data_IF_207193047077
#
_entry.id   IF_207193047077
#
_cell.length_a   1.000
_cell.length_b   1.000
_cell.length_c   1.000
_cell.angle_alpha   90.00
_cell.angle_beta   90.00
_cell.angle_gamma   90.00
#
_symmetry.space_group_name_H-M   'P 1'
#
loop_
_entity.id
_entity.type
_entity.pdbx_description
1 polymer ?
#
# COMPACT_ATOMS: atom_id res chain seq x y z
N UNK A 1 -51.78 -49.91 -6.11
CA UNK A 1 -51.23 -48.75 -5.24
C UNK A 1 -49.96 -47.86 -4.75
N UNK A 2 -50.03 -46.58 -5.33
CA UNK A 2 -48.58 -45.39 -5.40
C UNK A 2 -49.09 -44.88 -3.97
N UNK A 3 -48.35 -44.54 -3.36
CA UNK A 3 -48.55 -43.62 -2.56
C UNK A 3 -47.86 -42.65 -2.64
N UNK A 4 -48.38 -41.33 -2.69
CA UNK A 4 -48.22 -40.15 -3.05
C UNK A 4 -47.63 -39.49 -1.72
N UNK A 5 -46.53 -39.26 -1.83
CA UNK A 5 -45.59 -38.26 -0.59
C UNK A 5 -46.10 -37.14 -1.32
N UNK A 6 -47.04 -36.32 -0.31
CA UNK A 6 -47.20 -35.18 -0.84
C UNK A 6 -45.85 -34.24 -0.07
N UNK A 7 -44.84 -33.79 -0.61
CA UNK A 7 -43.86 -33.12 0.07
C UNK A 7 -44.40 -31.43 0.12
N UNK A 8 -44.93 -31.38 1.66
CA UNK A 8 -45.22 -29.73 1.52
C UNK A 8 -44.11 -28.95 1.25
N UNK A 9 -44.16 -28.40 0.07
CA UNK A 9 -43.30 -27.25 -0.07
C UNK A 9 -43.54 -26.15 1.22
N UNK A 10 -42.61 -25.88 2.38
CA UNK A 10 -42.77 -24.62 3.19
C UNK A 10 -42.50 -23.53 2.25
N UNK A 11 -43.51 -22.84 1.52
CA UNK A 11 -43.62 -21.96 0.54
C UNK A 11 -43.00 -20.55 1.66
N UNK A 12 -41.32 -20.25 2.06
CA UNK A 12 -40.71 -19.18 2.53
C UNK A 12 -41.05 -18.08 2.22
N UNK A 13 -42.05 -17.55 2.99
CA UNK A 13 -42.67 -15.63 2.95
C UNK A 13 -41.14 -14.86 2.85
N UNK A 14 -40.84 -13.70 2.15
CA UNK A 14 -40.56 -13.02 2.03
C UNK A 14 -40.16 -12.36 3.76
N UNK A 15 -39.51 -12.19 3.99
CA UNK A 15 -39.02 -11.85 5.93
C UNK A 15 -39.87 -10.42 5.60
N UNK A 16 -41.18 -10.27 5.87
CA UNK A 16 -41.80 -8.73 5.84
C UNK A 16 -41.34 -8.39 7.29
N UNK A 17 -40.85 -7.15 6.46
CA UNK A 17 -40.14 -5.90 7.62
C UNK A 17 -40.99 -5.55 8.75
N UNK A 18 -40.23 -5.03 10.33
CA UNK A 18 -41.01 -4.85 11.34
C UNK A 18 -42.08 -3.76 10.93
N UNK A 19 -43.11 -3.52 11.29
CA UNK A 19 -43.71 -2.24 11.12
C UNK A 19 -43.73 -1.69 12.82
N UNK A 20 -42.22 -0.70 12.72
CA UNK A 20 -42.67 -0.35 14.65
C UNK A 20 -44.13 0.85 14.87
N UNK A 21 -44.29 1.09 14.16
CA UNK A 21 -45.91 2.29 14.43
C UNK A 21 -47.05 1.56 15.02
N UNK A 22 -47.24 -0.12 14.17
CA UNK A 22 -48.48 -0.62 15.08
C UNK A 22 -48.28 -1.05 16.37
N UNK A 23 -46.32 -1.59 16.93
CA UNK A 23 -45.95 -1.45 17.70
C UNK A 23 -46.36 -0.49 19.06
N UNK A 24 -46.05 0.37 18.55
CA UNK A 24 -46.02 1.92 19.71
C UNK A 24 -46.69 1.65 21.08
N UNK A 25 -48.07 1.23 20.66
CA UNK A 25 -48.81 0.90 21.80
C UNK A 25 -48.68 -0.05 22.97
N UNK A 26 -48.13 -1.04 22.42
CA UNK A 26 -47.90 -2.27 23.27
C UNK A 26 -46.54 -1.85 23.94
N UNK A 27 -45.52 -1.82 23.35
CA UNK A 27 -43.81 -1.33 24.27
C UNK A 27 -43.54 -0.05 24.24
N UNK A 28 -43.46 0.30 26.11
CA UNK A 28 -43.02 1.90 25.89
C UNK A 28 -41.49 2.11 26.14
N UNK A 29 -40.75 1.29 25.91
CA UNK A 29 -39.12 1.09 25.95
C UNK A 29 -38.66 0.95 24.24
N UNK A 30 -37.92 1.54 24.05
CA UNK A 30 -37.00 0.81 22.29
C UNK A 30 -36.55 -0.58 22.85
N UNK A 31 -35.61 -0.43 24.37
CA UNK A 31 -34.74 -1.93 24.73
C UNK A 31 -35.69 -2.23 25.35
N UNK A 32 -36.99 -2.91 24.95
CA UNK A 32 -37.36 -3.92 25.10
C UNK A 32 -37.93 -5.18 24.25
N UNK A 33 -37.20 -4.68 22.99
CA UNK A 33 -36.70 -5.49 21.72
C UNK A 33 -35.35 -5.46 21.62
N UNK A 34 -34.83 -3.95 21.84
CA UNK A 34 -33.22 -4.11 21.22
C UNK A 34 -32.20 -4.03 22.27
N UNK A 35 -32.90 -4.80 23.35
CA UNK A 35 -31.49 -5.30 24.41
C UNK A 35 -30.55 -4.71 24.66
N UNK A 36 -29.83 -5.86 23.13
CA UNK A 36 -28.47 -5.96 23.13
C UNK A 36 -27.84 -4.04 23.07
N UNK A 37 -28.98 -3.09 22.73
CA UNK A 37 -28.31 -1.66 22.46
C UNK A 37 -27.83 -1.30 23.88
N UNK A 38 -28.21 -1.66 25.03
CA UNK A 38 -27.71 -1.70 26.33
C UNK A 38 -26.27 -2.42 26.90
N UNK A 39 -25.63 -3.34 26.06
CA UNK A 39 -24.91 -3.88 25.64
C UNK A 39 -23.80 -4.22 25.35
N UNK A 40 -22.47 -4.03 25.16
CA UNK A 40 -21.23 -3.78 24.77
C UNK A 40 -21.42 -5.35 23.59
N UNK A 41 -21.19 -5.00 22.28
CA UNK A 41 -21.16 -6.16 21.59
C UNK A 41 -22.27 -6.94 20.68
N UNK A 42 -23.69 -6.48 21.89
CA UNK A 42 -24.40 -7.73 21.77
C UNK A 42 -25.29 -7.11 20.43
N UNK A 43 -26.14 -7.80 19.92
CA UNK A 43 -27.14 -7.96 18.71
C UNK A 43 -28.13 -7.02 19.13
N UNK A 44 -28.36 -6.00 18.40
CA UNK A 44 -29.59 -5.12 18.11
C UNK A 44 -30.41 -5.84 18.01
N UNK A 45 -30.77 -7.02 17.26
CA UNK A 45 -31.64 -7.36 16.94
C UNK A 45 -32.33 -8.67 17.80
N UNK A 46 -33.77 -8.81 18.15
CA UNK A 46 -34.65 -9.43 19.00
C UNK A 46 -34.43 -10.76 18.61
N UNK A 47 -33.82 -11.86 19.51
CA UNK A 47 -34.53 -13.16 18.83
C UNK A 47 -35.98 -13.41 18.00
N UNK A 48 -36.24 -14.05 17.20
CA UNK A 48 -37.25 -14.69 16.34
C UNK A 48 -38.69 -15.12 17.49
N UNK A 49 -37.93 -16.23 18.16
CA UNK A 49 -38.74 -16.73 19.28
C UNK A 49 -39.36 -15.53 20.15
N UNK A 50 -38.97 -14.50 20.70
CA UNK A 50 -39.91 -13.76 20.83
C UNK A 50 -41.06 -12.70 20.52
N UNK A 51 -40.98 -13.10 19.29
CA UNK A 51 -42.52 -12.67 18.65
C UNK A 51 -43.05 -14.31 18.54
N UNK A 52 -43.33 -14.91 18.94
CA UNK A 52 -44.21 -15.99 18.91
C UNK A 52 -44.82 -16.06 20.54
N UNK A 53 -44.38 -14.98 21.33
CA UNK A 53 -45.76 -14.86 22.94
C UNK A 53 -46.94 -14.23 22.22
N UNK A 54 -46.74 -13.57 20.96
CA UNK A 54 -48.10 -12.64 20.50
C UNK A 54 -48.48 -13.18 19.39
N UNK A 55 -47.19 -13.50 18.40
CA UNK A 55 -47.98 -14.13 17.23
C UNK A 55 -48.04 -15.62 17.30
N UNK A 56 -48.86 -16.03 18.15
CA UNK A 56 -49.10 -17.45 18.00
C UNK A 56 -50.44 -18.12 17.56
N UNK A 57 -50.85 -17.56 16.95
CA UNK A 57 -52.27 -17.76 16.13
C UNK A 57 -53.71 -17.53 17.07
N UNK A 58 -53.25 -17.50 18.12
CA UNK A 58 -54.22 -17.04 19.27
C UNK A 58 -54.93 -16.24 19.27
N UNK A 59 -53.15 -15.04 20.09
CA UNK A 59 -53.74 -13.66 20.02
C UNK A 59 -53.26 -12.80 18.85
N UNK A 60 -52.43 -13.20 17.96
CA UNK A 60 -52.61 -13.11 16.95
C UNK A 60 -51.59 -13.90 15.46
N UNK A 61 -52.28 -13.27 14.30
CA UNK A 61 -51.43 -14.45 13.45
C UNK A 61 -50.28 -14.76 13.80
N UNK A 62 -49.86 -16.03 13.35
CA UNK A 62 -47.98 -16.16 13.27
C UNK A 62 -47.66 -15.41 12.09
N UNK A 63 -46.24 -15.18 12.39
CA UNK A 63 -45.15 -14.23 11.76
C UNK A 63 -44.03 -14.59 11.68
N UNK A 64 -43.72 -15.14 10.40
CA UNK A 64 -42.06 -15.42 10.20
C UNK A 64 -41.29 -13.93 9.80
N UNK A 65 -40.84 -13.38 11.28
CA UNK A 65 -39.82 -12.54 11.23
C UNK A 65 -38.45 -13.18 11.26
N UNK A 66 -37.88 -12.20 10.73
CA UNK A 66 -35.97 -12.63 10.40
C UNK A 66 -35.50 -11.51 10.78
N UNK A 67 -34.41 -11.38 11.80
CA UNK A 67 -33.27 -10.35 11.70
C UNK A 67 -32.84 -9.67 10.13
N UNK A 68 -32.46 -8.63 10.23
CA UNK A 68 -31.62 -9.18 8.74
C UNK A 68 -30.08 -9.13 8.85
N UNK A 69 -29.66 -10.55 8.00
CA UNK A 69 -28.87 -11.59 7.92
C UNK A 69 -27.35 -10.47 7.28
N UNK A 70 -27.32 -9.18 7.04
CA UNK A 70 -26.31 -8.47 6.97
C UNK A 70 -25.69 -7.48 7.89
N UNK A 71 -24.47 -7.89 8.69
CA UNK A 71 -24.14 -6.89 9.53
C UNK A 71 -23.91 -5.64 8.56
N UNK A 72 -24.00 -4.35 9.77
CA UNK A 72 -23.42 -2.99 9.01
C UNK A 72 -22.88 -3.02 8.19
N UNK A 73 -22.44 -2.56 6.99
CA UNK A 73 -21.53 -2.42 6.01
C UNK A 73 -20.81 -1.02 6.61
N UNK A 74 -20.07 -0.99 7.57
CA UNK A 74 -19.63 0.88 7.70
C UNK A 74 -18.39 0.46 8.78
N UNK A 75 -17.25 1.04 8.28
CA UNK A 75 -16.33 1.44 8.95
C UNK A 75 -16.17 2.58 10.14
N UNK A 76 -17.68 2.67 10.64
CA UNK A 76 -18.21 3.87 11.83
C UNK A 76 -17.62 2.90 13.44
N UNK A 77 -16.31 3.69 14.30
CA UNK A 77 -16.24 3.26 15.14
C UNK A 77 -17.53 3.66 16.50
N UNK A 78 -18.81 2.81 16.30
CA UNK A 78 -19.56 3.19 17.28
C UNK A 78 -20.01 1.56 17.75
N UNK A 79 -20.65 2.17 19.27
CA UNK A 79 -21.02 0.87 19.97
C UNK A 79 -22.53 1.54 20.84
N UNK A 80 -23.34 1.69 21.12
CA UNK A 80 -24.61 2.18 21.96
C UNK A 80 -24.17 2.20 23.21
N UNK A 81 -23.81 1.31 23.96
CA UNK A 81 -23.27 1.45 25.26
C UNK A 81 -22.40 2.20 25.56
N UNK A 82 -21.21 2.16 24.86
CA UNK A 82 -20.38 2.92 25.29
C UNK A 82 -20.22 4.34 25.09
N UNK A 83 -21.24 4.79 23.94
CA UNK A 83 -21.69 5.69 23.78
C UNK A 83 -22.73 6.41 24.73
N UNK A 84 -23.58 6.10 24.95
CA UNK A 84 -24.84 5.88 26.34
C UNK A 84 -24.15 6.06 27.56
N UNK A 85 -23.23 5.35 27.76
CA UNK A 85 -22.49 5.58 29.19
C UNK A 85 -21.51 7.19 28.96
N UNK A 86 -20.53 6.88 28.22
CA UNK A 86 -19.75 8.54 27.96
C UNK A 86 -20.75 9.86 27.83
N UNK A 87 -21.70 9.77 27.12
CA UNK A 87 -22.55 10.65 26.96
C UNK A 87 -23.53 11.32 27.98
N UNK A 88 -23.61 10.06 29.19
CA UNK A 88 -23.95 10.30 30.44
C UNK A 88 -23.46 10.75 31.49
N UNK A 89 -22.03 10.68 31.34
CA UNK A 89 -20.88 10.70 32.29
C UNK A 89 -20.56 12.42 31.82
N UNK A 90 -20.47 12.34 30.81
CA UNK A 90 -20.06 14.12 29.97
C UNK A 90 -21.02 14.88 30.36
N UNK A 91 -22.68 14.88 29.70
CA UNK A 91 -23.44 15.62 30.29
C UNK A 91 -24.73 14.80 30.38
N UNK A 92 -24.69 14.60 31.53
CA UNK A 92 -26.10 14.19 32.43
C UNK A 92 -27.46 14.42 32.08
N UNK A 93 -27.56 15.58 32.25
CA UNK A 93 -28.74 16.40 31.80
C UNK A 93 -28.91 16.60 29.86
N UNK A 94 -28.18 16.34 28.92
CA UNK A 94 -27.83 16.39 27.82
C UNK A 94 -28.01 14.99 27.16
N UNK A 95 -27.95 14.15 27.66
CA UNK A 95 -27.56 12.54 27.33
C UNK A 95 -28.61 12.04 26.26
N UNK A 96 -28.42 12.06 24.99
CA UNK A 96 -29.06 11.65 23.93
C UNK A 96 -30.05 10.32 24.65
N UNK A 97 -31.39 10.41 24.75
CA UNK A 97 -32.76 9.50 24.41
C UNK A 97 -32.17 8.74 22.78
N UNK A 98 -33.12 7.35 22.99
CA UNK A 98 -32.68 6.79 21.52
C UNK A 98 -33.43 7.60 20.31
N UNK A 99 -34.50 8.37 20.82
CA UNK A 99 -34.99 9.04 20.01
C UNK A 99 -33.95 10.48 19.16
N UNK A 100 -33.65 10.72 19.56
CA UNK A 100 -32.12 12.00 19.66
C UNK A 100 -31.22 12.01 18.51
N UNK A 101 -31.52 10.18 18.01
CA UNK A 101 -30.61 9.55 16.70
C UNK A 101 -31.64 8.93 15.83
N UNK A 102 -32.58 8.26 16.37
CA UNK A 102 -33.34 7.47 15.70
C UNK A 102 -34.71 8.09 14.94
N UNK A 103 -35.30 9.35 15.30
CA UNK A 103 -36.05 9.63 14.89
C UNK A 103 -36.16 11.38 14.29
N UNK A 104 -36.79 12.07 13.45
CA UNK A 104 -36.86 12.91 12.61
C UNK A 104 -37.77 14.17 13.96
N UNK A 105 -37.40 15.74 13.83
CA UNK A 105 -38.37 16.13 14.80
C UNK A 105 -39.93 16.63 14.74
N UNK A 106 -40.62 15.83 15.62
CA UNK A 106 -42.33 15.77 15.28
C UNK A 106 -42.66 14.76 14.98
N UNK A 107 -41.70 13.54 14.47
CA UNK A 107 -42.55 12.20 14.34
C UNK A 107 -42.46 11.43 15.61
N UNK A 108 -43.75 10.88 15.60
CA UNK A 108 -44.15 9.79 16.07
C UNK A 108 -43.12 8.62 16.80
N UNK A 109 -42.97 8.45 18.04
CA UNK A 109 -42.45 7.57 18.99
C UNK A 109 -43.01 6.30 18.07
N UNK A 110 -41.68 5.46 17.79
CA UNK A 110 -41.27 4.59 17.06
C UNK A 110 -41.91 4.70 15.36
N UNK A 111 -41.67 5.66 14.94
CA UNK A 111 -41.04 5.99 13.68
C UNK A 111 -39.50 5.77 12.73
N UNK A 112 -39.35 5.45 13.80
CA UNK A 112 -37.49 4.53 13.56
C UNK A 112 -36.95 4.77 12.20
N UNK A 113 -36.10 6.13 12.08
CA UNK A 113 -35.53 6.75 10.90
C UNK A 113 -33.58 6.12 11.25
N UNK A 114 -32.64 5.50 10.05
CA UNK A 114 -31.73 5.81 9.84
C UNK A 114 -31.22 6.70 10.52
N UNK A 115 -30.38 6.72 11.20
CA UNK A 115 -29.43 7.90 11.59
C UNK A 115 -28.60 8.13 10.62
N UNK A 116 -28.57 9.88 10.24
CA UNK A 116 -27.97 10.48 9.48
C UNK A 116 -26.57 11.38 9.94
N UNK A 117 -25.47 11.05 9.67
CA UNK A 117 -24.06 11.46 10.14
C UNK A 117 -23.84 13.34 10.24
N UNK A 118 -24.84 14.07 10.00
CA UNK A 118 -25.29 15.71 10.39
C UNK A 118 -25.20 15.50 11.74
N UNK A 119 -26.31 14.62 12.98
CA UNK A 119 -26.42 14.66 13.73
C UNK A 119 -25.41 14.27 14.89
N UNK A 120 -24.46 13.23 14.55
CA UNK A 120 -23.65 13.21 15.00
C UNK A 120 -22.07 14.17 15.40
N UNK A 121 -22.29 14.58 13.83
CA UNK A 121 -21.38 15.99 14.03
C UNK A 121 -22.18 17.25 14.53
N UNK A 122 -23.38 17.08 14.75
CA UNK A 122 -23.91 18.41 15.78
C UNK A 122 -23.35 18.11 17.21
N UNK A 123 -23.83 16.95 18.01
CA UNK A 123 -23.45 16.88 18.79
C UNK A 123 -21.61 16.71 19.36
N UNK A 124 -21.06 16.10 18.54
CA UNK A 124 -19.64 16.27 18.26
C UNK A 124 -18.71 17.27 18.31
N UNK A 125 -19.61 18.49 17.99
CA UNK A 125 -18.89 20.44 17.41
C UNK A 125 -18.81 20.40 16.19
N UNK A 126 -18.41 19.15 14.99
CA UNK A 126 -18.25 19.49 13.99
C UNK A 126 -18.85 20.26 12.90
N UNK A 127 -18.67 21.31 13.04
CA UNK A 127 -19.49 22.46 12.08
C UNK A 127 -19.15 22.49 9.87
N UNK A 128 -19.03 21.28 10.18
CA UNK A 128 -19.30 20.87 8.76
C UNK A 128 -19.72 19.81 8.35
N UNK A 129 -20.19 20.02 6.49
CA UNK A 129 -20.83 18.51 5.95
C UNK A 129 -19.23 17.49 6.33
N UNK A 130 -20.06 15.84 5.98
CA UNK A 130 -19.38 15.08 6.71
C UNK A 130 -17.63 15.15 6.00
N UNK A 131 -17.85 15.02 4.36
CA UNK A 131 -16.87 14.83 3.82
C UNK A 131 -15.79 16.11 3.78
N UNK A 132 -16.45 17.51 4.27
CA UNK A 132 -15.85 18.62 4.27
C UNK A 132 -15.07 18.73 5.40
N UNK A 133 -15.04 17.51 6.87
CA UNK A 133 -14.80 17.93 7.94
C UNK A 133 -13.01 17.90 7.33
N UNK A 134 -11.96 18.37 8.11
CA UNK A 134 -10.65 18.60 8.16
C UNK A 134 -10.60 16.90 7.80
N UNK A 135 -9.56 16.31 7.05
CA UNK A 135 -8.81 15.23 6.89
C UNK A 135 -8.27 14.08 7.83
N UNK A 136 -7.72 15.40 8.85
CA UNK A 136 -7.12 14.79 10.05
C UNK A 136 -8.16 14.19 11.29
N UNK A 137 -9.40 14.70 10.81
CA UNK A 137 -10.25 14.09 12.11
C UNK A 137 -11.14 12.59 11.78
N UNK A 138 -11.13 12.07 10.41
CA UNK A 138 -11.96 11.00 9.67
C UNK A 138 -11.78 10.14 10.74
N UNK A 139 -10.18 9.67 11.41
CA UNK A 139 -10.17 8.80 11.71
C UNK A 139 -10.51 8.85 13.63
N UNK A 140 -11.31 9.93 13.94
CA UNK A 140 -11.54 9.86 15.15
C UNK A 140 -12.86 8.88 15.13
N UNK A 141 -13.99 9.20 14.28
CA UNK A 141 -15.40 8.86 14.38
C UNK A 141 -15.04 7.40 13.12
N UNK A 142 -14.40 7.32 12.55
CA UNK A 142 -14.16 6.17 11.32
C UNK A 142 -12.61 5.10 12.05
N UNK A 143 -12.93 3.64 11.76
CA UNK A 143 -11.73 2.67 11.98
C UNK A 143 -10.90 2.49 10.50
N UNK A 144 -9.73 2.45 10.83
CA UNK A 144 -8.86 2.00 9.34
C UNK A 144 -9.49 1.04 8.35
N UNK A 145 -9.76 1.17 7.43
CA UNK A 145 -9.89 0.39 6.06
C UNK A 145 -9.90 -1.10 6.86
N UNK A 146 -8.64 -1.32 7.10
CA UNK A 146 -8.14 -2.89 7.24
C UNK A 146 -8.88 -3.28 8.08
N UNK A 147 -9.36 -2.46 9.19
CA UNK A 147 -10.56 -3.30 10.48
C UNK A 147 -12.10 -3.54 9.76
N UNK A 148 -12.18 -2.57 8.92
CA UNK A 148 -14.02 -2.66 8.20
C UNK A 148 -13.99 -3.64 7.85
N UNK A 149 -13.90 -5.08 8.33
CA UNK A 149 -14.15 -6.14 7.31
C UNK A 149 -15.30 -6.41 7.15
N UNK A 150 -16.39 -5.58 7.72
CA UNK A 150 -18.09 -5.79 6.84
C UNK A 150 -18.02 -5.50 5.84
N UNK A 151 -16.94 -4.30 4.94
CA UNK A 151 -17.07 -3.50 3.55
C UNK A 151 -16.74 -4.17 2.86
N UNK A 152 -17.53 -4.70 1.53
CA UNK A 152 -16.82 -5.57 0.63
C UNK A 152 -16.28 -4.30 -0.30
N UNK A 153 -15.13 -5.37 -1.67
CA UNK A 153 -14.58 -4.43 -2.25
C UNK A 153 -15.75 -3.50 -3.15
N UNK A 154 -17.13 -4.06 -3.50
CA UNK A 154 -18.12 -3.05 -4.25
C UNK A 154 -18.64 -1.88 -3.35
N UNK A 155 -18.59 -1.61 -2.08
CA UNK A 155 -18.47 -0.32 -0.98
C UNK A 155 -17.48 0.34 -0.77
N UNK A 156 -16.42 -0.33 -1.03
CA UNK A 156 -14.98 0.20 -1.00
C UNK A 156 -14.85 1.49 -2.17
N UNK A 157 -15.31 0.57 -3.39
CA UNK A 157 -15.21 1.24 -4.90
C UNK A 157 -16.16 2.14 -5.01
N UNK A 158 -17.21 2.33 -4.03
CA UNK A 158 -17.87 3.71 -4.34
C UNK A 158 -17.80 5.09 -2.65
N UNK A 159 -16.53 4.60 -2.35
CA UNK A 159 -16.09 5.70 -1.27
C UNK A 159 -16.00 6.78 -1.88
N UNK A 160 -16.96 8.35 -1.57
CA UNK A 160 -16.65 9.67 -1.97
C UNK A 160 -15.52 10.13 -1.97
N UNK A 161 -14.63 10.85 -2.91
CA UNK A 161 -14.04 11.24 -2.33
C UNK A 161 -13.78 12.46 -1.40
N UNK A 162 -12.89 13.58 -0.57
CA UNK A 162 -13.38 14.69 -0.08
C UNK A 162 -12.79 15.74 -0.73
N UNK A 163 -13.40 16.89 -0.37
CA UNK A 163 -13.32 17.92 -1.43
C UNK A 163 -11.42 18.32 -1.19
N UNK A 164 -10.91 17.80 -0.51
CA UNK A 164 -9.39 17.92 -0.55
C UNK A 164 -8.70 17.20 -2.05
N UNK A 165 -9.03 16.37 -2.29
CA UNK A 165 -8.43 15.68 -3.37
C UNK A 165 -9.10 16.51 -4.73
N UNK A 166 -9.91 17.40 -4.94
CA UNK A 166 -10.04 17.92 -6.17
C UNK A 166 -9.05 19.44 -6.20
N UNK A 167 -8.27 19.46 -5.09
CA UNK A 167 -7.24 20.57 -5.02
C UNK A 167 -6.59 20.53 -6.37
N UNK A 168 -5.79 21.31 -7.14
CA UNK A 168 -5.07 21.37 -8.26
C UNK A 168 -3.84 20.96 -8.02
N UNK A 169 -3.06 21.54 -6.46
CA UNK A 169 -1.80 21.06 -6.07
C UNK A 169 -1.61 19.62 -5.05
N UNK A 170 -3.06 19.03 -5.53
CA UNK A 170 -3.24 17.58 -4.39
C UNK A 170 -1.78 16.43 -4.61
N UNK A 171 -1.83 16.43 -5.77
CA UNK A 171 -0.40 15.22 -6.21
C UNK A 171 0.88 15.97 -5.94
N UNK A 172 1.45 17.28 -5.63
CA UNK A 172 2.40 17.78 -4.91
C UNK A 172 2.75 17.12 -3.49
N UNK A 173 4.31 17.57 -3.87
CA UNK A 173 4.82 17.98 -1.88
C UNK A 173 4.23 18.52 -1.09
N UNK A 174 3.50 19.66 -1.71
CA UNK A 174 3.16 20.60 -1.03
C UNK A 174 1.34 20.20 -0.69
N UNK A 175 0.79 19.36 -1.33
CA UNK A 175 -0.91 19.14 -1.05
C UNK A 175 -0.83 17.59 -0.54
N UNK A 176 -0.81 16.56 -1.35
CA UNK A 176 -0.53 15.09 -0.17
C UNK A 176 0.51 15.13 -0.30
N UNK A 177 1.93 14.92 -0.53
CA UNK A 177 3.14 15.10 1.00
C UNK A 177 2.75 15.99 1.68
N UNK A 178 1.89 16.91 2.36
CA UNK A 178 1.94 17.71 3.37
C UNK A 178 1.17 16.96 4.02
N UNK A 179 -0.02 16.84 3.55
CA UNK A 179 -1.15 16.07 4.31
C UNK A 179 -0.68 14.44 4.92
N UNK A 180 0.08 13.60 4.05
CA UNK A 180 0.56 12.73 4.35
C UNK A 180 1.61 12.54 5.42
N UNK A 181 2.42 13.79 5.92
CA UNK A 181 3.54 14.00 6.98
C UNK A 181 2.54 14.09 8.60
N UNK A 182 1.28 15.18 7.64
CA UNK A 182 0.62 15.58 9.19
C UNK A 182 0.17 14.59 9.76
N UNK A 183 -1.04 13.83 9.28
CA UNK A 183 -1.84 12.88 9.58
C UNK A 183 -1.06 11.42 10.08
N UNK A 184 0.27 11.11 9.80
CA UNK A 184 1.02 9.89 9.76
C UNK A 184 0.28 8.82 9.00
N UNK A 185 -0.13 9.37 8.10
CA UNK A 185 -1.31 7.80 6.79
C UNK A 185 -2.44 7.77 7.82
N UNK A 186 -2.59 8.00 9.44
CA UNK A 186 -3.88 7.17 9.86
C UNK A 186 -5.17 7.40 9.28
N UNK A 187 -5.72 9.05 9.01
CA UNK A 187 -6.60 9.18 8.45
C UNK A 187 -6.67 8.93 7.14
N UNK A 188 -5.57 8.80 6.49
CA UNK A 188 -6.32 8.36 4.92
C UNK A 188 -6.42 6.88 4.72
N UNK A 189 -5.54 5.97 5.76
CA UNK A 189 -5.83 5.09 6.11
C UNK A 189 -7.78 4.21 6.64
N UNK A 190 -8.53 5.55 6.87
CA UNK A 190 -9.98 5.30 7.09
C UNK A 190 -10.32 4.89 6.01
N UNK A 191 -10.14 5.47 4.92
CA UNK A 191 -10.50 5.07 3.07
C UNK A 191 -9.80 4.16 2.40
N UNK A 192 -8.49 4.23 2.45
CA UNK A 192 -7.15 3.69 1.71
C UNK A 192 -6.14 2.61 2.88
N UNK A 193 -5.71 1.52 1.86
CA UNK A 193 -4.68 0.60 2.89
C UNK A 193 -3.62 0.60 1.68
N UNK A 194 -2.17 0.08 2.13
CA UNK A 194 -1.47 0.06 1.82
C UNK A 194 -0.82 -0.10 0.29
N UNK A 195 -1.69 -1.02 -0.18
CA UNK A 195 -2.10 -1.66 -1.75
C UNK A 195 -2.57 -0.20 -2.49
N UNK A 196 -3.59 0.70 -1.37
CA UNK A 196 -3.94 1.65 -2.60
C UNK A 196 -2.62 2.75 -2.99
N UNK A 197 -1.95 2.84 -1.76
CA UNK A 197 -0.31 3.96 -1.92
C UNK A 197 0.35 3.33 -2.88
N UNK A 198 0.19 1.96 -3.04
CA UNK A 198 1.43 1.02 -4.31
C UNK A 198 0.88 1.26 -5.62
N UNK A 199 -0.21 1.85 -5.78
CA UNK A 199 -0.79 2.27 -7.41
C UNK A 199 0.32 3.33 -7.92
N UNK A 200 1.10 4.21 -6.85
CA UNK A 200 1.75 5.59 -6.79
C UNK A 200 3.00 5.51 -6.50
N UNK A 201 3.16 4.64 -5.42
CA UNK A 201 4.41 4.48 -4.80
C UNK A 201 5.43 3.17 -5.25
N UNK A 202 4.95 2.00 -6.11
CA UNK A 202 5.44 0.73 -6.01
C UNK A 202 7.28 0.59 -6.35
N UNK A 203 7.47 1.77 -6.14
CA UNK A 203 8.91 1.75 -6.71
C UNK A 203 9.72 1.13 -5.95
N UNK A 204 11.32 1.18 -5.90
CA UNK A 204 12.08 0.08 -5.12
C UNK A 204 12.27 1.10 -3.25
N UNK A 205 11.92 1.75 -3.01
CA UNK A 205 11.63 2.48 -1.97
C UNK A 205 10.56 3.36 -1.43
N UNK A 206 8.99 2.41 -1.24
CA UNK A 206 7.86 3.68 -1.17
C UNK A 206 8.18 4.49 0.13
N UNK A 207 7.65 5.80 0.24
CA UNK A 207 7.57 6.72 1.56
C UNK A 207 7.57 5.41 2.85
N UNK A 208 8.07 5.62 3.59
CA UNK A 208 8.28 5.12 5.16
C UNK A 208 7.06 5.39 5.49
N UNK A 209 5.92 6.28 5.61
CA UNK A 209 4.98 6.13 5.87
C UNK A 209 4.04 5.47 5.49
N UNK A 210 3.80 4.76 4.19
CA UNK A 210 2.87 3.37 3.45
C UNK A 210 3.68 2.32 4.53
N UNK A 211 4.75 1.59 5.13
CA UNK A 211 4.93 0.72 5.45
C UNK A 211 4.21 0.58 7.18
N UNK A 212 4.08 1.20 7.54
CA UNK A 212 3.11 1.71 8.55
C UNK A 212 1.20 1.51 8.58
N UNK A 213 0.97 0.93 7.04
CA UNK A 213 0.01 0.91 6.92
C UNK A 213 -0.32 -0.41 6.95
N UNK A 214 -2.16 -0.80 7.13
CA UNK A 214 -2.24 -2.18 7.22
C UNK A 214 -2.51 -2.78 5.90
N UNK A 215 -2.35 -3.98 5.25
CA UNK A 215 -2.86 -4.86 4.17
C UNK A 215 -3.88 -4.74 3.68
N UNK A 216 -4.73 -4.02 2.67
CA UNK A 216 -5.48 -4.81 2.29
C UNK A 216 -5.70 -4.37 1.00
N UNK A 217 -5.88 -5.76 -0.15
CA UNK A 217 -6.23 -5.92 -1.22
C UNK A 217 -7.56 -5.21 -1.70
N UNK A 218 -8.30 -5.63 -1.23
CA UNK A 218 -9.93 -4.45 -1.20
C UNK A 218 -9.13 -3.31 -1.57
N UNK A 219 -8.90 -2.51 -0.84
CA UNK A 219 -8.28 -0.99 -1.35
C UNK A 219 -7.86 -0.83 -2.89
N UNK A 220 -7.68 -1.93 -3.58
CA UNK A 220 -7.40 -1.84 -5.01
C UNK A 220 -8.79 -1.57 -6.01
N UNK A 221 -9.78 -1.53 -5.04
CA UNK A 221 -11.24 -1.23 -5.68
C UNK A 221 -11.18 0.33 -5.82
N UNK A 222 -10.50 1.05 -5.06
CA UNK A 222 -10.51 2.61 -5.57
C UNK A 222 -9.28 2.80 -6.61
N UNK A 223 -9.82 2.80 -7.91
CA UNK A 223 -8.02 3.29 -8.94
C UNK A 223 -7.81 5.05 -8.45
N UNK A 224 -6.24 5.00 -7.85
CA UNK A 224 -5.91 5.82 -7.73
C UNK A 224 -5.01 6.49 -9.58
N UNK A 225 -5.55 5.81 -10.45
CA UNK A 225 -4.95 5.99 -12.10
C UNK A 225 -5.78 5.52 -12.54
N UNK A 226 -5.91 6.26 -13.74
CA UNK A 226 -6.82 5.19 -14.69
C UNK A 226 -5.46 5.03 -16.08
N UNK A 227 -5.37 3.74 -16.29
CA UNK A 227 -4.59 3.57 -17.60
C UNK A 227 -4.94 4.43 -18.42
N UNK A 228 -4.18 5.65 -19.45
CA UNK A 228 -4.13 6.18 -20.37
C UNK A 228 -4.82 5.52 -21.50
N UNK A 229 -5.40 5.81 -22.88
CA UNK A 229 -6.12 5.49 -23.91
C UNK A 229 -4.77 4.50 -24.99
N UNK A 230 -3.91 4.52 -24.38
CA UNK A 230 -2.89 4.13 -25.06
C UNK A 230 -2.75 2.83 -24.21
N UNK A 231 -3.09 2.39 -23.30
CA UNK A 231 -3.03 0.59 -22.96
C UNK A 231 -3.87 -0.13 -23.25
N UNK A 232 -4.46 -0.37 -24.52
CA UNK A 232 -5.79 -1.07 -25.59
C UNK A 232 -4.95 -2.14 -25.31
N UNK A 233 -5.64 -3.20 -26.29
CA UNK A 233 -5.32 -4.79 -26.47
C UNK A 233 -4.36 -4.65 -27.04
N UNK A 234 -3.65 -4.28 -27.63
CA UNK A 234 -2.55 -4.29 -28.69
C UNK A 234 -1.63 -3.27 -28.42
N UNK A 235 -1.54 -3.04 -27.23
CA UNK A 235 -0.35 -2.07 -26.12
C UNK A 235 0.92 -2.50 -26.71
N UNK A 236 1.20 -4.17 -26.71
CA UNK A 236 2.56 -4.58 -27.02
C UNK A 236 2.79 -4.62 -28.24
N UNK A 237 2.52 -4.34 -29.72
CA UNK A 237 2.45 -4.04 -30.77
C UNK A 237 2.96 -2.55 -31.03
N UNK A 238 2.54 -1.77 -30.16
CA UNK A 238 2.51 -0.45 -30.67
C UNK A 238 3.40 0.42 -30.24
N UNK A 239 3.83 0.07 -28.41
CA UNK A 239 4.32 0.87 -27.44
C UNK A 239 5.71 1.18 -27.73
N UNK A 240 6.56 0.57 -28.66
CA UNK A 240 7.88 0.38 -28.90
C UNK A 240 8.48 1.55 -29.53
N UNK A 241 7.40 2.10 -30.45
CA UNK A 241 7.88 3.66 -30.90
C UNK A 241 7.75 4.76 -29.93
N UNK A 242 6.59 4.40 -28.45
CA UNK A 242 6.50 5.37 -27.85
C UNK A 242 7.68 5.80 -26.86
N UNK A 243 7.96 4.05 -26.65
CA UNK A 243 9.14 4.32 -25.08
C UNK A 243 10.40 4.62 -26.16
N UNK A 244 10.67 4.06 -27.54
CA UNK A 244 11.46 4.86 -28.10
C UNK A 244 12.35 6.03 -27.87
N UNK A 245 11.28 7.15 -28.28
CA UNK A 245 10.66 8.50 -27.97
C UNK A 245 11.26 9.12 -26.75
N UNK A 246 10.41 8.43 -26.11
CA UNK A 246 10.72 8.86 -24.60
C UNK A 246 9.99 7.54 -23.12
N UNK A 247 10.46 7.15 -22.47
CA UNK A 247 10.30 6.05 -21.34
C UNK A 247 9.86 6.91 -20.11
N UNK A 248 9.53 8.58 -19.87
CA UNK A 248 9.56 9.20 -19.13
C UNK A 248 7.89 9.55 -18.86
N UNK A 249 7.55 9.00 -19.45
CA UNK A 249 5.44 8.94 -19.50
C UNK A 249 5.04 7.92 -18.90
N UNK A 250 5.78 6.92 -19.48
CA UNK A 250 5.79 5.52 -18.52
C UNK A 250 6.11 5.21 -16.93
N UNK A 251 7.23 5.87 -16.68
CA UNK A 251 7.82 5.73 -15.44
C UNK A 251 7.34 6.86 -14.60
N UNK A 252 6.66 7.65 -15.14
CA UNK A 252 5.61 8.24 -14.10
C UNK A 252 4.49 7.46 -13.42
N UNK A 253 4.38 6.33 -14.08
CA UNK A 253 3.21 5.33 -13.51
C UNK A 253 3.83 3.74 -13.20
N UNK A 254 4.97 3.47 -13.84
CA UNK A 254 4.98 2.03 -14.23
C UNK A 254 6.80 2.17 -13.55
N UNK A 255 7.37 0.98 -12.69
CA UNK A 255 8.86 1.06 -12.19
C UNK A 255 9.19 -0.24 -12.86
N UNK A 256 10.63 -0.22 -13.41
CA UNK A 256 11.82 -1.20 -13.78
C UNK A 256 10.99 -2.60 -13.88
N UNK A 257 10.46 -3.09 -13.06
CA UNK A 257 9.71 -4.18 -12.75
C UNK A 257 9.08 -4.36 -13.73
N UNK A 258 7.54 -3.94 -14.07
CA UNK A 258 6.44 -3.78 -14.45
C UNK A 258 7.26 -4.04 -16.43
N UNK A 259 8.07 -3.10 -16.69
CA UNK A 259 8.88 -3.49 -18.21
C UNK A 259 9.11 -4.68 -18.25
N UNK A 260 9.94 -4.95 -17.24
CA UNK A 260 10.87 -6.29 -17.40
C UNK A 260 10.15 -7.40 -17.23
N UNK A 261 8.66 -7.29 -17.01
CA UNK A 261 7.44 -8.54 -16.98
C UNK A 261 7.43 -9.07 -18.17
N UNK A 262 6.85 -8.22 -19.43
CA UNK A 262 6.74 -8.79 -20.25
C UNK A 262 8.60 -8.66 -21.56
N UNK A 263 8.94 -7.86 -21.20
CA UNK A 263 10.36 -7.47 -22.22
C UNK A 263 11.46 -8.76 -21.55
N UNK A 264 11.56 -9.55 -20.24
CA UNK A 264 12.80 -10.53 -19.73
C UNK A 264 12.58 -11.92 -20.64
N UNK A 265 10.76 -12.34 -21.03
CA UNK A 265 10.61 -13.52 -21.43
C UNK A 265 11.19 -13.69 -23.29
N UNK A 266 10.86 -12.17 -23.47
CA UNK A 266 11.16 -12.03 -25.22
C UNK A 266 12.43 -10.78 -25.49
N UNK A 267 13.45 -10.82 -24.43
CA UNK A 267 14.21 -10.27 -24.87
C UNK A 267 15.03 -10.32 -26.12
N UNK A 268 15.15 -11.75 -26.59
CA UNK A 268 15.88 -12.07 -27.81
C UNK A 268 14.21 -12.20 -29.27
N UNK A 269 12.89 -11.96 -28.88
CA UNK A 269 12.01 -12.05 -29.85
C UNK A 269 11.19 -10.90 -30.15
N UNK A 270 11.87 -9.56 -29.13
CA UNK A 270 11.46 -8.48 -29.77
C UNK A 270 12.15 -7.73 -30.77
N UNK A 271 11.53 -7.96 -32.32
CA UNK A 271 12.56 -7.34 -33.44
C UNK A 271 13.20 -6.11 -33.06
N UNK A 272 14.22 -5.94 -32.84
CA UNK A 272 14.87 -4.88 -32.58
C UNK A 272 15.04 -4.51 -31.20
N UNK A 273 15.24 -5.19 -30.16
CA UNK A 273 15.32 -5.62 -28.48
C UNK A 273 16.27 -4.07 -28.18
N UNK A 274 15.76 -4.06 -26.54
CA UNK A 274 16.86 -3.02 -26.07
C UNK A 274 18.30 -3.12 -26.46
N UNK A 275 18.53 -3.71 -26.87
CA UNK A 275 20.14 -3.77 -27.55
C UNK A 275 20.15 -3.92 -29.58
N UNK A 276 20.81 -3.14 -29.90
CA UNK A 276 20.82 -3.15 -31.46
C UNK A 276 21.74 -4.48 -31.49
N UNK A 277 21.35 -5.05 -33.03
CA UNK A 277 21.66 -6.48 -33.96
C UNK A 277 23.41 -5.67 -33.74
N UNK A 278 23.97 -7.08 -33.54
CA UNK A 278 25.61 -7.03 -32.89
C UNK A 278 26.07 -6.46 -31.98
N UNK A 279 25.08 -6.21 -31.00
CA UNK A 279 25.31 -5.76 -29.60
C UNK A 279 26.39 -6.13 -28.99
N UNK A 280 27.09 -7.94 -29.15
CA UNK A 280 27.67 -8.25 -28.42
C UNK A 280 29.49 -8.02 -29.19
N UNK A 281 28.82 -7.56 -30.34
CA UNK A 281 30.64 -7.56 -30.95
C UNK A 281 30.76 -6.06 -30.65
N UNK A 282 30.14 -5.35 -30.52
CA UNK A 282 30.03 -3.41 -29.77
C UNK A 282 30.23 -3.40 -29.02
N UNK A 283 29.89 -4.35 -27.62
CA UNK A 283 29.98 -3.83 -26.29
C UNK A 283 30.81 -3.44 -25.72
N UNK A 284 31.88 -4.32 -26.26
CA UNK A 284 33.08 -3.61 -25.47
C UNK A 284 34.04 -2.20 -25.92
N UNK A 285 33.68 -1.76 -26.68
CA UNK A 285 33.66 -0.54 -27.18
C UNK A 285 33.09 0.59 -26.38
N UNK A 286 31.60 0.38 -26.11
CA UNK A 286 30.29 0.89 -25.47
C UNK A 286 30.48 1.00 -24.44
N UNK A 287 30.81 -0.14 -23.62
CA UNK A 287 30.96 -0.40 -21.95
C UNK A 287 32.53 1.14 -21.65
N UNK A 288 33.45 0.73 -22.70
CA UNK A 288 34.76 1.06 -22.16
C UNK A 288 34.67 2.51 -22.13
N UNK A 289 33.77 3.36 -23.76
CA UNK A 289 33.56 4.59 -23.89
C UNK A 289 32.57 5.20 -23.12
N UNK A 290 31.73 4.29 -21.66
CA UNK A 290 30.50 4.50 -20.96
C UNK A 290 29.50 5.06 -21.72
N UNK A 291 29.55 4.41 -23.00
CA UNK A 291 27.95 4.86 -23.67
C UNK A 291 26.85 4.83 -23.21
N UNK A 292 26.29 3.70 -22.44
CA UNK A 292 25.18 4.01 -22.21
C UNK A 292 25.10 3.08 -20.84
N UNK A 293 23.75 3.84 -20.05
CA UNK A 293 23.36 3.25 -18.82
C UNK A 293 22.93 2.57 -18.95
N UNK A 294 23.60 1.15 -18.88
CA UNK A 294 23.52 -0.41 -18.89
C UNK A 294 22.66 -0.51 -17.34
N UNK A 295 22.69 0.23 -16.02
CA UNK A 295 22.41 0.37 -15.04
C UNK A 295 20.81 0.19 -14.93
N UNK A 296 20.22 1.48 -15.58
CA UNK A 296 18.75 1.76 -15.79
C UNK A 296 18.20 0.29 -16.01
N UNK A 297 18.96 -0.64 -16.65
CA UNK A 297 18.08 -1.59 -16.48
C UNK A 297 18.61 -3.13 -16.07
N UNK A 298 19.84 -3.03 -15.92
CA UNK A 298 20.67 -4.29 -15.50
C UNK A 298 20.95 -4.26 -14.29
N UNK A 299 21.15 -4.52 -13.07
CA UNK A 299 21.83 -4.96 -12.07
C UNK A 299 23.63 -5.02 -12.82
N UNK A 300 24.41 -3.98 -12.97
CA UNK A 300 25.81 -4.19 -13.69
C UNK A 300 26.68 -5.03 -12.82
N UNK A 301 26.27 -5.32 -11.80
CA UNK A 301 27.14 -6.14 -11.01
C UNK A 301 27.15 -7.48 -11.84
N UNK A 302 26.20 -8.03 -11.03
CA UNK A 302 25.60 -9.80 -10.96
C UNK A 302 25.20 -9.90 -12.76
N UNK A 303 24.93 -9.04 -13.29
CA UNK A 303 24.36 -8.99 -14.84
C UNK A 303 25.80 -9.41 -16.05
N UNK A 304 27.10 -8.46 -15.48
CA UNK A 304 28.27 -8.63 -16.44
C UNK A 304 28.57 -9.79 -15.71
N UNK A 305 29.43 -9.92 -14.59
CA UNK A 305 29.64 -11.20 -13.92
C UNK A 305 29.28 -12.47 -14.80
N UNK A 306 28.10 -12.71 -14.40
CA UNK A 306 27.39 -14.01 -14.97
C UNK A 306 27.37 -14.48 -16.35
N UNK A 307 26.80 -12.93 -17.46
CA UNK A 307 26.70 -13.26 -18.69
C UNK A 307 28.45 -13.79 -19.24
N UNK A 308 29.40 -13.03 -18.68
CA UNK A 308 30.51 -12.96 -18.69
C UNK A 308 31.41 -14.61 -18.32
N UNK A 309 30.92 -15.26 -17.32
CA UNK A 309 30.88 -16.26 -16.49
C UNK A 309 30.49 -17.16 -17.31
N UNK A 310 29.21 -17.44 -18.03
CA UNK A 310 28.78 -18.89 -18.70
C UNK A 310 29.26 -18.35 -20.62
N UNK A 311 30.18 -17.12 -20.59
CA UNK A 311 30.57 -16.83 -21.84
C UNK A 311 32.53 -17.31 -21.80
N UNK A 312 32.90 -18.48 -20.59
CA UNK A 312 34.19 -18.87 -20.39
C UNK A 312 35.12 -17.80 -20.42
N UNK A 313 34.91 -16.38 -20.45
CA UNK A 313 35.68 -15.34 -20.17
C UNK A 313 35.67 -14.99 -18.57
N UNK A 314 36.59 -15.76 -17.83
CA UNK A 314 36.59 -15.43 -16.30
C UNK A 314 38.74 -15.49 -16.08
N UNK A 315 38.33 -14.67 -15.19
CA UNK A 315 39.63 -15.15 -14.73
C UNK A 315 40.19 -15.90 -13.84
N UNK A 316 40.60 -16.68 -14.17
CA UNK A 316 41.27 -18.02 -13.04
C UNK A 316 42.27 -18.11 -12.21
N UNK A 317 43.06 -16.33 -11.92
CA UNK A 317 43.48 -15.92 -10.58
C UNK A 317 43.34 -14.95 -10.55
N UNK A 318 43.46 -13.90 -9.41
CA UNK A 318 43.45 -12.61 -9.00
C UNK A 318 44.56 -11.51 -9.96
N UNK A 319 45.78 -12.27 -10.56
CA UNK A 319 46.59 -11.47 -11.23
C UNK A 319 46.54 -12.08 -12.59
N UNK A 320 45.51 -13.45 -12.89
CA UNK A 320 45.49 -13.23 -14.58
C UNK A 320 44.38 -12.64 -15.26
N UNK A 321 44.23 -12.01 -16.21
CA UNK A 321 43.03 -11.05 -16.66
C UNK A 321 42.35 -12.27 -17.56
N UNK A 322 40.78 -12.99 -17.22
CA UNK A 322 40.00 -12.94 -17.94
C UNK A 322 39.00 -12.01 -19.02
N UNK A 323 39.61 -11.02 -18.65
CA UNK A 323 38.61 -9.85 -19.46
C UNK A 323 39.19 -8.52 -19.56
N UNK A 324 40.26 -7.94 -18.75
CA UNK A 324 41.29 -7.08 -19.21
C UNK A 324 42.01 -7.32 -20.38
N UNK A 325 42.35 -5.96 -21.05
CA UNK A 325 43.06 -6.25 -22.58
C UNK A 325 44.18 -7.05 -22.36
N UNK A 326 44.63 -7.93 -21.06
CA UNK A 326 45.58 -8.90 -21.14
C UNK A 326 46.81 -8.49 -20.87
N UNK A 327 47.09 -6.85 -20.70
CA UNK A 327 48.21 -6.34 -21.18
C UNK A 327 49.05 -6.89 -19.74
N UNK A 328 50.42 -7.27 -19.17
CA UNK A 328 51.14 -7.68 -18.52
C UNK A 328 51.39 -6.41 -17.37
N UNK A 329 50.89 -4.72 -17.37
CA UNK A 329 51.54 -4.06 -16.89
C UNK A 329 50.50 -3.58 -16.10
N UNK A 330 49.37 -4.16 -15.77
CA UNK A 330 48.11 -3.79 -14.92
C UNK A 330 48.84 -3.60 -13.39
N UNK A 331 49.48 -3.87 -12.96
CA UNK A 331 50.32 -3.79 -11.60
C UNK A 331 50.70 -2.27 -12.15
N UNK A 332 51.41 -1.96 -13.19
CA UNK A 332 52.19 -0.70 -13.69
C UNK A 332 51.12 0.43 -13.53
N UNK A 333 49.72 0.44 -14.05
CA UNK A 333 48.91 1.40 -14.44
C UNK A 333 47.85 1.48 -13.86
N UNK A 334 47.24 0.56 -13.25
CA UNK A 334 46.06 0.26 -12.45
C UNK A 334 45.75 1.35 -10.94
N UNK A 335 46.81 1.54 -10.52
CA UNK A 335 47.02 2.41 -9.50
C UNK A 335 46.02 4.10 -10.00
N UNK A 336 46.79 4.66 -11.07
CA UNK A 336 46.18 6.01 -11.61
C UNK A 336 45.01 6.01 -12.73
N UNK A 337 44.35 4.34 -13.03
CA UNK A 337 43.33 4.49 -13.43
C UNK A 337 42.48 4.18 -12.44
N UNK A 338 42.60 3.66 -11.05
CA UNK A 338 41.52 3.58 -10.60
C UNK A 338 41.68 4.86 -9.29
N UNK A 339 42.31 5.83 -9.49
CA UNK A 339 42.37 6.74 -8.84
C UNK A 339 40.99 7.79 -9.64
N UNK A 340 41.45 7.66 -11.04
CA UNK A 340 40.51 8.30 -11.94
C UNK A 340 39.26 8.09 -12.32
N UNK A 341 39.18 6.77 -11.64
CA UNK A 341 37.84 6.03 -11.69
C UNK A 341 37.28 4.80 -11.36
N UNK A 342 37.39 4.54 -9.92
CA UNK A 342 37.37 3.41 -8.99
C UNK A 342 35.95 2.67 -9.35
N UNK A 343 34.71 3.72 -10.24
CA UNK A 343 33.92 2.94 -10.27
C UNK A 343 33.53 2.36 -11.28
N UNK A 344 34.53 2.18 -12.50
CA UNK A 344 34.70 0.95 -13.28
C UNK A 344 35.16 0.21 -13.02
N UNK A 345 35.90 0.09 -11.51
CA UNK A 345 36.41 -1.44 -11.88
C UNK A 345 35.47 -2.05 -10.42
N UNK A 346 34.74 -1.12 -9.80
CA UNK A 346 34.05 -1.84 -8.53
C UNK A 346 32.48 -2.31 -9.49
N UNK A 347 32.10 -2.30 -10.29
CA UNK A 347 31.29 -2.69 -11.23
C UNK A 347 31.68 -4.22 -11.21
N UNK A 348 32.73 -4.67 -11.43
CA UNK A 348 33.11 -5.82 -11.39
C UNK A 348 33.60 -6.63 -10.72
N UNK A 349 34.62 -5.63 -9.57
CA UNK A 349 35.52 -6.69 -8.63
C UNK A 349 34.88 -5.93 -7.30
N UNK A 350 34.68 -7.22 -6.46
CA UNK A 350 34.43 -6.60 -4.88
C UNK A 350 35.89 -6.04 -4.26
N UNK A 351 35.54 -5.70 -3.11
CA UNK A 351 36.71 -4.74 -1.99
C UNK A 351 37.40 -6.19 -1.68
N UNK A 352 37.21 -7.53 -1.87
CA UNK A 352 37.95 -8.60 -1.17
C UNK A 352 38.95 -8.82 -2.40
N UNK A 353 38.74 -8.50 -3.70
CA UNK A 353 39.30 -8.69 -4.54
C UNK A 353 40.56 -7.38 -4.73
N UNK A 354 40.52 -6.52 -4.10
CA UNK A 354 41.41 -5.03 -4.21
C UNK A 354 42.22 -5.63 -2.32
N UNK A 355 41.79 -5.83 -1.81
CA UNK A 355 42.22 -6.43 -0.43
C UNK A 355 43.11 -7.66 -0.75
N UNK A 356 43.34 -8.41 -1.84
CA UNK A 356 44.56 -9.49 -2.01
C UNK A 356 45.63 -8.53 -1.80
N UNK A 357 45.46 -7.33 -2.73
CA UNK A 357 46.81 -6.93 -2.68
C UNK A 357 46.94 -5.38 -1.62
N UNK A 358 46.22 -4.81 -1.48
CA UNK A 358 45.73 -3.34 -0.74
C UNK A 358 45.68 -3.88 0.79
N UNK A 359 45.02 -5.00 0.79
CA UNK A 359 44.96 -4.70 3.34
C UNK A 359 45.86 -5.05 3.80
N UNK A 360 45.96 -3.84 4.63
CA UNK A 360 47.42 -3.80 5.57
C UNK A 360 47.01 -5.30 6.76
N UNK A 361 46.24 -5.78 6.81
CA UNK A 361 46.18 -6.90 7.68
C UNK A 361 46.05 -8.51 7.10
N UNK A 362 46.02 -8.49 5.98
CA UNK A 362 46.20 -10.15 5.04
C UNK A 362 46.80 -9.68 3.41
N UNK A 363 46.78 -8.58 2.97
CA UNK A 363 46.94 -8.72 1.34
C UNK A 363 48.25 -8.68 1.28
N UNK A 364 48.88 -7.85 -0.39
CA UNK A 364 50.51 -7.72 -0.10
C UNK A 364 50.72 -6.51 0.41
N UNK A 365 49.81 -5.77 1.03
CA UNK A 365 50.41 -4.30 2.00
C UNK A 365 50.78 -3.31 0.90
N UNK A 366 50.27 -3.43 -0.36
CA UNK A 366 50.63 -1.88 -1.03
C UNK A 366 50.10 -1.16 -0.96
N UNK A 367 50.06 0.24 -0.32
CA UNK A 367 49.71 1.40 -0.13
C UNK A 367 48.65 2.11 -1.15
N UNK A 368 47.33 1.87 -1.11
CA UNK A 368 46.68 2.26 -2.32
C UNK A 368 46.30 3.73 -2.58
N UNK A 369 47.43 4.77 -1.28
CA UNK A 369 46.56 5.89 -0.93
C UNK A 369 47.77 6.62 -1.47
N UNK A 370 47.53 7.63 -2.73
CA UNK A 370 48.39 8.30 -3.33
C UNK A 370 49.14 9.35 -2.11
N UNK A 371 50.23 10.11 -2.58
CA UNK A 371 50.62 10.80 -2.67
C UNK A 371 50.54 12.23 -2.07
N UNK A 372 50.28 12.64 -0.89
CA UNK A 372 49.46 13.92 0.05
C UNK A 372 48.16 13.01 0.96
N UNK A 373 48.00 12.27 0.98
CA UNK A 373 46.47 11.65 1.50
C UNK A 373 46.72 12.19 2.95
N UNK A 374 45.83 12.84 3.73
CA UNK A 374 45.20 12.90 4.38
C UNK A 374 44.38 12.22 5.43
N UNK A 375 45.45 11.15 6.03
CA UNK A 375 44.37 9.90 6.62
C UNK A 375 43.99 10.61 8.04
N UNK A 376 44.17 11.45 8.52
CA UNK A 376 43.55 12.11 10.08
C UNK A 376 42.47 12.69 9.22
N UNK A 377 42.55 13.55 8.78
CA UNK A 377 40.79 14.38 8.01
C UNK A 377 39.94 13.11 7.52
N UNK A 378 40.70 12.04 6.76
CA UNK A 378 39.76 10.95 6.59
C UNK A 378 39.17 10.26 7.36
N UNK A 379 40.03 9.81 8.43
CA UNK A 379 39.45 9.16 9.83
C UNK A 379 38.36 10.10 10.50
N UNK A 380 38.67 11.05 10.60
CA UNK A 380 37.14 12.10 11.34
C UNK A 380 35.84 11.97 10.17
N UNK A 381 35.84 11.50 9.42
CA UNK A 381 34.91 11.62 8.25
C UNK A 381 34.01 10.20 7.88
N UNK A 382 35.00 8.97 7.66
CA UNK A 382 34.79 8.45 7.61
C UNK A 382 35.50 7.05 8.19
N UNK A 383 35.76 6.43 9.44
CA UNK A 383 36.01 5.96 10.18
C UNK A 383 35.80 4.47 9.87
N UNK A 384 34.70 3.79 9.85
CA UNK A 384 34.24 2.80 9.86
C UNK A 384 35.00 1.92 8.30
N UNK A 385 35.08 3.02 7.09
CA UNK A 385 35.62 2.59 6.30
C UNK A 385 36.90 2.39 6.06
N UNK A 386 38.20 2.67 7.37
CA UNK A 386 39.11 2.49 7.43
C UNK A 386 39.59 1.39 7.63
N UNK A 387 38.72 0.64 9.18
CA UNK A 387 38.31 -0.45 9.55
C UNK A 387 38.75 -1.42 8.54
N UNK A 388 38.26 -1.69 7.15
CA UNK A 388 37.83 -2.51 6.12
C UNK A 388 39.31 -3.06 6.19
N UNK A 389 40.33 -2.20 5.58
CA UNK A 389 41.73 -2.35 5.29
C UNK A 389 42.44 -2.18 6.27
N UNK A 390 42.51 -2.04 7.49
CA UNK A 390 43.06 -2.21 8.62
C UNK A 390 42.63 -2.92 9.74
N UNK A 391 41.69 -3.06 10.20
CA UNK A 391 41.20 -3.31 11.32
C UNK A 391 41.07 -2.73 12.36
N UNK A 392 40.87 -3.27 14.18
CA UNK A 392 40.80 -2.26 14.56
C UNK A 392 41.95 -0.93 14.99
N UNK A 393 43.41 -1.76 14.22
CA UNK A 393 44.61 -0.83 14.50
C UNK A 393 44.45 0.48 13.40
N UNK A 394 43.89 0.95 13.38
CA UNK A 394 43.88 1.89 12.05
C UNK A 394 45.16 3.33 12.56
N UNK A 395 46.24 3.21 11.77
CA UNK A 395 47.20 4.45 11.81
C UNK A 395 46.14 5.61 11.92
N UNK A 396 46.99 6.29 13.18
CA UNK A 396 47.20 7.78 12.71
C UNK A 396 48.46 8.57 12.20
N UNK A 397 48.00 9.39 11.24
CA UNK A 397 49.16 10.08 10.42
C UNK A 397 50.32 10.03 11.62
#
# INVERSE_FOLDING_TARGET
MIVALSLLALVQQPAQGFDHLKHKALFPSCISCHAGAAQQAASLWPDPISCAACHDGTIQKVVAWRPPENARRTNLKFDHAEHASEAAQKSPRKSPACAGCHTQAGEQRMAVREPVVERCLACHGIQAVHLAAPDSACATCHVPLVRAVSLTRSDIARFPAPPSHAAPDFLTRHGHGAASRQTMGTSCATCHAREFCYQCHGGSAPPHAISWLGSDQRATAIAARAAPASHGGNFSDHHAAEAAASTTRCTSCHVRADCLECHRPNAAAAGGGYHPDGFLARHPASAYAREASCSDCHDARSFCTSCHERSGLVATNVLRSGYHDARSFFISGHGQAARQSLESCVSCHAERDCLTCHSAVGGRRFNPHGPGFDAARMRRKAFPTCTVCHGANVPGG
#
